data_IF_438416722375
#
_entry.id   IF_438416722375
#
_cell.length_a   1.000
_cell.length_b   1.000
_cell.length_c   1.000
_cell.angle_alpha   90.00
_cell.angle_beta   90.00
_cell.angle_gamma   90.00
#
_symmetry.space_group_name_H-M   'P 1'
#
loop_
_entity.id
_entity.type
_entity.pdbx_description
1 polymer ?
#
# COMPACT_ATOMS: atom_id res chain seq x y z
N UNK A 1 -6.10 66.66 32.24
CA UNK A 1 -6.66 64.85 32.79
C UNK A 1 -5.89 63.93 32.13
N UNK A 2 -4.64 63.38 32.74
CA UNK A 2 -5.06 62.07 33.56
C UNK A 2 -5.62 61.01 32.89
N UNK A 3 -4.16 60.29 33.23
CA UNK A 3 -4.44 58.79 33.14
C UNK A 3 -5.28 57.63 32.00
N UNK A 4 -5.08 56.73 31.49
CA UNK A 4 -3.78 55.46 31.80
C UNK A 4 -3.50 54.37 31.03
N UNK A 5 -2.57 53.77 30.81
CA UNK A 5 -1.47 52.65 30.64
C UNK A 5 -1.73 51.40 30.95
N UNK A 6 -2.06 50.43 30.60
CA UNK A 6 -0.70 49.53 30.25
C UNK A 6 -1.49 48.08 29.51
N UNK A 7 -0.56 46.96 29.43
CA UNK A 7 -0.45 46.11 28.15
C UNK A 7 -0.20 44.59 27.73
N UNK A 8 0.03 44.47 26.40
CA UNK A 8 0.26 43.32 26.12
C UNK A 8 -0.76 42.24 26.18
N UNK A 9 -0.91 41.70 24.91
CA UNK A 9 -0.54 40.10 25.28
C UNK A 9 -0.65 39.48 23.72
N UNK A 10 0.21 38.38 23.26
CA UNK A 10 0.62 37.41 22.15
C UNK A 10 0.51 37.71 21.04
N UNK A 11 1.67 37.16 20.03
CA UNK A 11 1.68 36.90 18.73
C UNK A 11 0.53 35.61 18.72
N UNK A 12 -0.46 35.88 17.12
CA UNK A 12 -1.30 34.78 16.79
C UNK A 12 -0.20 33.63 16.66
N UNK A 13 -0.14 32.51 17.13
CA UNK A 13 0.07 31.24 16.85
C UNK A 13 -0.26 31.00 15.40
N UNK A 14 0.94 30.99 14.28
CA UNK A 14 1.26 30.36 13.36
C UNK A 14 0.33 28.87 13.05
N UNK A 15 -0.29 28.44 12.39
CA UNK A 15 -0.55 26.97 12.48
C UNK A 15 0.44 26.68 11.48
N UNK A 16 1.76 26.22 11.86
CA UNK A 16 2.85 25.17 11.49
C UNK A 16 1.44 24.12 10.93
N UNK A 17 1.39 24.14 9.34
CA UNK A 17 0.73 22.34 8.92
C UNK A 17 1.82 21.55 9.24
N UNK A 18 1.36 20.58 9.95
CA UNK A 18 2.12 19.20 9.79
C UNK A 18 2.38 18.78 8.49
N UNK A 19 3.81 18.88 8.36
CA UNK A 19 3.72 18.09 6.76
C UNK A 19 3.49 16.67 7.19
N UNK A 20 2.66 16.64 6.75
CA UNK A 20 2.46 14.97 6.37
C UNK A 20 3.29 13.75 5.37
N UNK A 21 3.97 13.54 5.63
CA UNK A 21 5.02 12.81 4.71
C UNK A 21 5.01 11.21 4.82
N UNK A 22 4.39 10.77 4.09
CA UNK A 22 4.73 9.07 3.89
C UNK A 22 5.95 8.91 4.27
N UNK A 23 5.71 7.79 5.12
CA UNK A 23 6.76 7.22 5.62
C UNK A 23 7.34 6.32 4.58
N UNK A 24 8.36 6.44 4.68
CA UNK A 24 9.42 5.06 3.24
C UNK A 24 10.02 4.42 4.27
N UNK A 25 10.50 3.45 3.37
CA UNK A 25 11.72 2.68 3.91
C UNK A 25 13.28 2.97 4.61
N UNK A 26 13.34 4.26 4.01
CA UNK A 26 14.25 5.27 4.49
C UNK A 26 14.48 5.46 6.19
N UNK A 27 13.02 5.12 6.74
CA UNK A 27 12.78 6.07 8.04
C UNK A 27 12.97 4.30 9.09
N UNK A 28 13.71 4.38 9.80
CA UNK A 28 14.04 3.46 10.76
C UNK A 28 12.46 2.99 11.49
N UNK A 29 12.42 1.57 11.86
CA UNK A 29 11.08 0.51 12.03
C UNK A 29 11.17 0.67 13.27
N UNK A 30 9.73 1.09 14.20
CA UNK A 30 9.56 0.91 15.59
C UNK A 30 9.80 -0.66 15.69
N UNK A 31 10.11 -1.16 16.36
CA UNK A 31 10.21 -2.68 16.95
C UNK A 31 8.56 -2.97 17.55
N UNK A 32 8.00 -4.18 16.97
CA UNK A 32 6.89 -4.48 16.59
C UNK A 32 6.40 -5.36 18.40
N UNK A 33 5.30 -5.46 19.04
CA UNK A 33 4.97 -6.10 20.46
C UNK A 33 6.31 -7.27 20.64
N UNK A 34 7.00 -6.98 21.48
CA UNK A 34 7.85 -8.60 21.50
C UNK A 34 7.94 -9.80 21.14
N UNK A 35 6.81 -10.09 21.33
CA UNK A 35 5.95 -11.34 21.26
C UNK A 35 5.34 -12.31 20.25
N UNK A 36 5.01 -11.08 19.21
CA UNK A 36 5.10 -11.71 17.93
C UNK A 36 5.62 -11.07 16.57
N UNK A 37 6.04 -12.82 16.01
CA UNK A 37 6.69 -12.25 14.71
C UNK A 37 6.24 -11.49 13.63
N UNK A 38 6.94 -10.56 12.50
CA UNK A 38 6.41 -9.77 11.72
C UNK A 38 5.78 -10.84 10.47
N UNK A 39 4.75 -10.15 10.21
CA UNK A 39 4.19 -10.70 8.80
C UNK A 39 4.00 -9.82 7.60
N UNK A 40 3.71 -10.70 6.18
CA UNK A 40 3.79 -10.26 5.09
C UNK A 40 2.35 -9.84 5.09
N UNK A 41 1.74 -8.47 4.55
CA UNK A 41 0.35 -8.54 4.48
C UNK A 41 0.38 -8.15 2.71
N UNK A 42 -0.40 -8.75 1.76
CA UNK A 42 -0.87 -8.52 0.81
C UNK A 42 -2.04 -7.28 0.77
N UNK A 43 -2.12 -5.80 -0.26
CA UNK A 43 -3.32 -5.62 -0.31
C UNK A 43 -3.38 -5.81 -1.59
N UNK A 44 -3.94 -6.44 -1.91
CA UNK A 44 -4.91 -6.36 -3.57
C UNK A 44 -6.21 -5.98 -4.02
N UNK A 45 -6.83 -5.33 -4.77
CA UNK A 45 -7.60 -4.46 -5.52
C UNK A 45 -7.85 -4.91 -6.74
N UNK A 46 -8.89 -4.66 -7.65
CA UNK A 46 -9.44 -4.83 -9.03
C UNK A 46 -8.59 -3.33 -9.38
N UNK A 47 -8.33 -3.02 -10.45
CA UNK A 47 -7.70 -2.01 -11.28
C UNK A 47 -8.09 -0.79 -11.06
N UNK A 48 -8.24 0.78 -10.10
CA UNK A 48 -8.98 1.58 -9.81
C UNK A 48 -9.34 1.52 -8.60
N UNK A 49 -9.82 0.45 -7.77
CA UNK A 49 -10.39 0.52 -6.47
C UNK A 49 -9.64 1.53 -5.42
N UNK A 50 -8.94 2.51 -6.00
CA UNK A 50 -7.87 2.93 -4.31
C UNK A 50 -6.96 2.63 -3.68
N UNK A 51 -6.93 1.25 -4.19
CA UNK A 51 -5.39 0.68 -3.58
C UNK A 51 -4.35 1.50 -2.93
N UNK A 52 -3.71 2.38 -3.63
CA UNK A 52 -2.73 2.92 -3.60
C UNK A 52 -3.10 4.11 -2.09
N UNK A 53 -3.98 4.15 -2.07
CA UNK A 53 -4.69 5.33 -0.77
C UNK A 53 -4.78 5.07 0.14
N UNK A 54 -5.83 3.40 0.12
CA UNK A 54 -5.68 2.82 1.19
C UNK A 54 -4.68 2.39 1.97
N UNK A 55 -3.33 1.99 1.11
CA UNK A 55 -2.30 1.60 1.54
C UNK A 55 -1.39 2.63 2.25
N UNK A 56 -1.31 3.93 1.84
CA UNK A 56 -0.49 5.36 2.34
C UNK A 56 -1.75 5.51 3.73
N UNK A 57 -2.87 5.28 3.75
CA UNK A 57 -3.37 5.80 5.10
C UNK A 57 -3.29 4.73 5.80
N UNK A 58 -3.46 3.13 5.96
CA UNK A 58 -2.69 2.32 6.58
C UNK A 58 -1.80 2.42 7.24
N UNK A 59 -0.43 2.90 6.51
CA UNK A 59 0.78 3.00 7.61
C UNK A 59 1.10 4.40 8.22
N UNK A 60 -0.29 5.27 7.87
CA UNK A 60 0.25 6.56 8.99
C UNK A 60 -0.79 6.60 10.23
N UNK A 61 0.23 7.01 11.48
CA UNK A 61 -0.24 6.76 12.61
C UNK A 61 0.65 5.13 13.35
N UNK A 62 0.84 4.66 12.47
CA UNK A 62 1.34 2.92 12.97
C UNK A 62 3.05 2.86 12.27
N UNK A 63 3.80 3.18 12.98
CA UNK A 63 5.20 2.70 12.46
C UNK A 63 5.69 1.53 12.60
N UNK A 64 4.64 0.46 12.78
CA UNK A 64 5.09 -1.03 13.11
C UNK A 64 4.56 -1.74 11.89
N UNK A 65 3.60 -0.49 10.48
CA UNK A 65 3.35 -0.92 9.37
C UNK A 65 3.94 0.00 8.50
N UNK A 66 4.95 -0.73 7.79
CA UNK A 66 5.57 -0.53 6.71
C UNK A 66 5.43 -1.03 5.26
N UNK A 67 4.86 0.11 4.38
CA UNK A 67 4.91 -0.38 2.72
C UNK A 67 5.98 -0.44 2.05
N UNK A 68 5.95 -1.57 1.43
CA UNK A 68 7.04 -1.76 0.44
C UNK A 68 7.02 -0.79 -0.79
N UNK A 69 8.36 -0.16 -1.16
CA UNK A 69 7.84 0.54 -2.55
C UNK A 69 8.24 -0.47 -3.68
N UNK A 70 7.71 -0.97 -4.30
CA UNK A 70 8.07 -1.75 -5.69
C UNK A 70 8.52 -0.98 -6.35
N UNK A 71 9.46 -1.48 -7.33
CA UNK A 71 10.27 -1.26 -8.41
C UNK A 71 9.53 -1.23 -9.87
N UNK A 72 9.36 -0.10 -10.31
CA UNK A 72 8.83 -0.29 -11.68
C UNK A 72 9.63 0.19 -13.20
N UNK A 73 9.21 -0.07 -14.68
CA UNK A 73 9.82 -0.15 -15.65
C UNK A 73 9.09 1.01 -16.07
N UNK A 74 8.14 0.98 -15.98
CA UNK A 74 6.80 2.20 -16.87
C UNK A 74 7.52 3.63 -16.52
N UNK A 75 7.42 4.72 -17.17
CA UNK A 75 7.39 6.19 -17.44
C UNK A 75 6.61 6.30 -15.86
N UNK A 76 7.39 7.37 -15.16
CA UNK A 76 6.22 8.18 -13.98
C UNK A 76 5.16 9.15 -14.50
N UNK A 77 4.09 9.21 -13.71
CA UNK A 77 3.14 9.83 -13.97
C UNK A 77 3.13 11.58 -13.55
N UNK A 78 2.58 12.26 -13.98
CA UNK A 78 2.44 13.82 -13.35
C UNK A 78 2.77 14.15 -12.04
N UNK A 79 1.53 13.08 -11.53
CA UNK A 79 1.34 13.36 -9.75
C UNK A 79 1.79 12.32 -9.10
N UNK A 80 2.95 11.53 -9.21
CA UNK A 80 3.73 10.15 -8.72
C UNK A 80 5.14 10.57 -8.17
N UNK A 81 5.85 10.08 -7.06
CA UNK A 81 6.77 10.55 -6.68
C UNK A 81 7.59 9.16 -6.65
N UNK A 82 8.92 9.71 -7.47
CA UNK A 82 9.94 8.17 -7.31
C UNK A 82 10.35 8.12 -5.48
N UNK A 83 10.47 6.53 -5.36
CA UNK A 83 10.72 6.63 -3.91
C UNK A 83 9.45 6.47 -3.11
N UNK A 84 8.43 7.07 -3.48
CA UNK A 84 7.18 7.13 -2.62
C UNK A 84 6.43 6.19 -3.30
N UNK A 85 6.17 6.78 -4.38
CA UNK A 85 4.76 5.89 -5.15
C UNK A 85 5.05 4.49 -5.38
N UNK A 86 6.56 4.12 -6.55
CA UNK A 86 7.50 3.37 -6.68
C UNK A 86 8.62 4.26 -6.58
N UNK A 87 9.60 3.02 -7.47
CA UNK A 87 11.18 3.16 -7.70
C UNK A 87 10.99 3.09 -9.10
N UNK A 88 11.67 4.18 -9.84
CA UNK A 88 11.12 4.02 -11.53
C UNK A 88 12.63 4.40 -11.91
N UNK A 89 12.83 2.58 -12.73
CA UNK A 89 13.77 2.35 -13.07
C UNK A 89 13.78 2.05 -14.72
N UNK A 90 15.06 1.66 -15.09
CA UNK A 90 15.13 1.52 -16.39
C UNK A 90 14.90 -0.48 -16.59
N UNK A 91 14.94 -0.71 -17.74
CA UNK A 91 14.72 -1.84 -17.92
C UNK A 91 15.89 -2.90 -17.83
N UNK A 92 16.75 -2.58 -18.27
CA UNK A 92 18.32 -2.68 -18.34
C UNK A 92 18.22 -2.96 -16.50
N UNK A 93 18.30 -1.97 -15.49
CA UNK A 93 18.63 -1.94 -14.05
C UNK A 93 17.16 -2.59 -13.66
N UNK A 94 16.08 -3.01 -14.49
CA UNK A 94 15.19 -3.80 -13.51
C UNK A 94 15.96 -5.33 -13.95
N UNK A 95 16.14 -5.41 -14.96
CA UNK A 95 17.45 -6.94 -15.52
C UNK A 95 17.90 -7.65 -14.21
N UNK A 96 19.20 -6.25 -14.10
CA UNK A 96 20.41 -6.88 -13.64
C UNK A 96 19.52 -7.45 -11.77
N UNK A 97 18.77 -6.18 -11.43
CA UNK A 97 17.89 -7.22 -10.50
C UNK A 97 17.47 -7.91 -9.97
N UNK A 98 16.61 -8.62 -11.43
CA UNK A 98 16.43 -9.17 -11.71
C UNK A 98 17.63 -10.62 -11.11
N UNK A 99 18.59 -10.40 -11.85
CA UNK A 99 19.61 -11.42 -11.86
C UNK A 99 20.65 -11.88 -10.75
N UNK A 100 20.48 -10.32 -9.83
CA UNK A 100 21.20 -10.33 -8.54
C UNK A 100 19.97 -10.98 -7.31
N UNK A 101 18.70 -11.63 -7.62
CA UNK A 101 17.89 -11.93 -6.99
C UNK A 101 17.42 -11.13 -6.20
N UNK A 102 17.28 -9.78 -6.12
CA UNK A 102 16.74 -8.39 -6.00
C UNK A 102 15.27 -8.52 -4.86
N UNK A 103 14.83 -8.97 -6.11
CA UNK A 103 12.64 -9.13 -5.91
C UNK A 103 12.19 -10.76 -4.94
N UNK A 104 11.59 -10.34 -4.29
CA UNK A 104 10.53 -11.29 -3.90
C UNK A 104 10.09 -12.23 -4.80
N UNK A 105 9.61 -11.14 -5.46
CA UNK A 105 8.55 -11.22 -6.84
C UNK A 105 8.39 -9.99 -7.78
N UNK A 106 8.49 -10.58 -9.36
CA UNK A 106 8.21 -9.70 -10.21
C UNK A 106 7.77 -10.14 -11.07
N UNK A 107 6.96 -9.49 -12.22
CA UNK A 107 6.01 -9.71 -13.29
C UNK A 107 5.91 -8.50 -14.17
N UNK A 108 5.69 -9.07 -15.24
CA UNK A 108 4.89 -7.86 -16.77
C UNK A 108 3.73 -7.94 -16.54
N UNK A 109 3.21 -6.98 -16.16
CA UNK A 109 1.63 -6.71 -16.03
C UNK A 109 1.15 -5.78 -17.30
N UNK A 110 1.91 -5.40 -17.81
CA UNK A 110 1.66 -4.86 -19.28
C UNK A 110 2.67 -4.80 -20.77
N UNK A 111 2.25 -5.19 -21.50
CA UNK A 111 3.19 -4.73 -22.35
C UNK A 111 4.73 -4.49 -22.51
N UNK A 112 5.45 -5.30 -21.66
CA UNK A 112 7.31 -4.84 -21.80
C UNK A 112 7.04 -3.82 -20.54
N UNK A 113 6.51 -3.49 -19.37
CA UNK A 113 6.00 -2.86 -18.52
C UNK A 113 5.93 -3.83 -17.41
N UNK A 114 7.75 -4.36 -16.39
CA UNK A 114 7.73 -4.78 -15.05
C UNK A 114 7.44 -4.30 -14.10
N UNK A 115 7.00 -4.74 -13.16
CA UNK A 115 7.15 -4.39 -11.49
C UNK A 115 7.43 -5.97 -10.89
N UNK A 116 7.89 -5.00 -9.90
CA UNK A 116 8.77 -5.88 -8.87
C UNK A 116 8.89 -5.51 -7.18
N UNK A 117 8.72 -6.38 -6.27
CA UNK A 117 8.54 -6.00 -4.95
C UNK A 117 10.09 -6.51 -4.28
N UNK A 118 10.83 -5.09 -3.84
CA UNK A 118 12.15 -5.24 -3.12
C UNK A 118 12.00 -6.76 -2.17
N UNK A 119 13.28 -7.06 -2.34
CA UNK A 119 12.77 -8.65 -1.58
C UNK A 119 13.35 -8.46 0.22
N UNK A 120 15.03 -7.74 0.79
CA UNK A 120 15.64 -6.88 1.55
C UNK A 120 14.72 -6.52 2.45
N UNK A 121 13.86 -5.52 1.52
CA UNK A 121 12.81 -4.51 2.36
C UNK A 121 11.93 -5.22 3.52
N UNK A 122 11.13 -5.95 2.32
CA UNK A 122 10.02 -6.73 3.30
C UNK A 122 10.54 -7.78 4.17
N UNK A 123 12.00 -8.08 4.07
CA UNK A 123 11.96 -9.31 5.11
C UNK A 123 13.09 -8.75 6.03
N UNK A 124 13.41 -7.34 6.24
CA UNK A 124 13.69 -6.43 7.47
C UNK A 124 12.34 -5.89 8.29
N UNK A 125 11.70 -5.72 7.54
CA UNK A 125 10.31 -5.14 8.35
C UNK A 125 9.70 -6.33 8.96
N UNK A 126 9.76 -7.59 8.14
CA UNK A 126 9.27 -9.14 8.94
C UNK A 126 10.05 -9.48 9.98
N UNK A 127 11.19 -9.32 9.94
CA UNK A 127 12.65 -9.08 11.22
C UNK A 127 12.59 -8.75 12.31
N UNK A 128 12.23 -7.55 12.25
CA UNK A 128 11.84 -6.45 13.12
C UNK A 128 10.54 -6.73 14.31
N UNK A 129 9.74 -7.72 13.90
CA UNK A 129 7.79 -7.86 14.36
C UNK A 129 7.10 -7.19 13.45
N UNK A 130 7.92 -6.55 12.42
CA UNK A 130 6.74 -5.48 11.96
C UNK A 130 5.62 -6.11 10.87
N UNK A 131 4.90 -5.66 10.35
CA UNK A 131 3.55 -5.87 9.49
C UNK A 131 4.38 -5.18 7.65
N UNK A 132 5.17 -6.20 7.01
CA UNK A 132 5.59 -5.55 5.50
C UNK A 132 3.96 -5.45 4.38
N UNK A 133 3.74 -4.33 4.30
CA UNK A 133 2.49 -4.12 3.78
C UNK A 133 2.92 -4.05 2.17
N UNK A 134 2.65 -5.18 1.49
CA UNK A 134 2.66 -5.00 -0.31
C UNK A 134 1.13 -4.57 -0.70
N UNK A 135 1.43 -3.51 -2.18
CA UNK A 135 0.44 -2.62 -2.43
C UNK A 135 0.09 -3.30 -3.72
N UNK A 136 0.12 -4.66 -4.32
CA UNK A 136 -0.01 -5.18 -5.26
C UNK A 136 -1.07 -5.47 -6.26
N UNK A 137 -1.31 -5.93 -7.47
CA UNK A 137 -2.50 -6.57 -8.06
C UNK A 137 -2.52 -8.29 -7.50
N UNK A 138 -3.58 -8.29 -8.42
CA UNK A 138 -4.04 -9.48 -8.12
C UNK A 138 -3.04 -10.86 -7.88
N UNK A 139 -2.81 -10.58 -9.48
CA UNK A 139 -1.04 -11.79 -9.45
C UNK A 139 -0.24 -11.76 -8.92
N UNK A 140 0.15 -10.72 -8.83
CA UNK A 140 1.62 -10.44 -7.71
C UNK A 140 0.96 -10.78 -6.09
N UNK A 141 0.08 -11.12 -5.53
CA UNK A 141 -0.45 -11.44 -4.27
C UNK A 141 -0.84 -12.72 -4.70
N UNK A 142 -0.74 -13.43 -5.42
CA UNK A 142 -0.64 -15.10 -5.76
C UNK A 142 1.07 -15.60 -5.80
N UNK A 143 1.85 -14.88 -6.51
CA UNK A 143 3.03 -15.09 -6.33
C UNK A 143 3.60 -14.60 -5.05
N UNK A 144 3.30 -13.59 -4.19
CA UNK A 144 3.18 -13.66 -2.48
C UNK A 144 2.99 -14.78 -2.21
N UNK A 145 2.07 -15.62 -1.97
CA UNK A 145 1.47 -16.68 -1.22
C UNK A 145 2.23 -17.98 -1.83
N UNK A 146 2.70 -18.16 -2.60
CA UNK A 146 3.28 -18.98 -3.13
C UNK A 146 5.27 -19.11 -2.52
N UNK A 147 5.58 -17.98 -2.03
CA UNK A 147 6.69 -17.42 -1.60
C UNK A 147 6.95 -17.69 -0.11
N UNK A 148 6.13 -16.85 0.14
CA UNK A 148 5.20 -16.85 1.67
C UNK A 148 4.40 -17.37 2.00
N UNK A 149 3.67 -18.86 2.26
CA UNK A 149 2.75 -19.26 2.54
C UNK A 149 2.02 -18.59 3.42
N UNK A 150 2.58 -17.66 4.95
CA UNK A 150 1.94 -17.21 5.66
C UNK A 150 1.48 -15.88 5.27
N UNK A 151 1.83 -15.42 4.44
CA UNK A 151 1.42 -14.01 3.84
C UNK A 151 -0.45 -13.89 4.02
N UNK A 152 -0.83 -12.78 4.61
CA UNK A 152 -1.64 -12.07 4.65
C UNK A 152 -2.65 -11.70 3.40
N UNK A 153 -3.64 -11.86 2.94
CA UNK A 153 -3.87 -11.52 1.59
C UNK A 153 -5.36 -10.81 1.75
N UNK A 154 -5.41 -9.52 1.65
CA UNK A 154 -6.35 -8.91 1.98
C UNK A 154 -7.13 -7.89 0.67
N UNK A 155 -8.20 -8.44 0.23
CA UNK A 155 -8.90 -8.02 -0.95
C UNK A 155 -9.75 -6.85 -1.06
N UNK A 156 -9.92 -5.65 -1.43
CA UNK A 156 -10.72 -4.53 -1.55
C UNK A 156 -11.62 -4.87 -2.72
N UNK A 157 -12.74 -4.63 -1.91
CA UNK A 157 -13.95 -5.28 -2.98
C UNK A 157 -14.50 -3.77 -3.31
N UNK A 158 -14.61 -3.14 -4.40
CA UNK A 158 -15.14 -2.06 -4.87
C UNK A 158 -16.46 -2.32 -4.48
N UNK A 159 -17.63 -1.36 -4.43
CA UNK A 159 -18.77 -1.02 -4.13
C UNK A 159 -19.13 -1.60 -5.08
N UNK A 160 -19.13 -1.28 -6.62
CA UNK A 160 -19.91 -1.97 -7.49
C UNK A 160 -18.87 -1.79 -8.54
N UNK A 161 -19.01 -2.51 -9.82
CA UNK A 161 -17.95 -2.09 -11.36
C UNK A 161 -18.62 -0.86 -11.65
N UNK A 162 -19.97 0.01 -11.52
CA UNK A 162 -19.95 0.68 -12.43
C UNK A 162 -19.50 1.96 -11.21
N UNK A 163 -19.49 1.66 -10.26
CA UNK A 163 -18.62 3.40 -9.26
C UNK A 163 -17.50 2.73 -10.05
N UNK A 164 -16.83 1.83 -10.38
CA UNK A 164 -15.08 1.75 -10.54
C UNK A 164 -15.50 2.32 -12.11
N UNK A 165 -15.99 2.40 -12.82
CA UNK A 165 -16.56 3.25 -14.45
C UNK A 165 -16.41 4.63 -14.25
N UNK A 166 -17.61 5.14 -13.34
CA UNK A 166 -17.53 6.39 -12.88
C UNK A 166 -16.01 6.64 -12.35
N UNK A 167 -15.45 6.49 -11.34
CA UNK A 167 -14.20 6.96 -11.17
C UNK A 167 -13.22 6.80 -12.04
N UNK A 168 -12.99 6.05 -12.65
CA UNK A 168 -12.23 6.27 -14.19
C UNK A 168 -13.09 6.85 -15.13
N UNK A 169 -13.88 7.25 -15.44
CA UNK A 169 -14.11 8.43 -16.37
C UNK A 169 -14.09 10.09 -15.47
N UNK A 170 -14.34 10.35 -14.32
CA UNK A 170 -13.48 11.40 -13.69
C UNK A 170 -12.53 11.79 -13.52
N UNK A 171 -11.63 10.86 -13.52
CA UNK A 171 -10.14 11.21 -13.53
C UNK A 171 -9.55 12.03 -15.03
N UNK A 172 -10.22 11.56 -16.15
CA UNK A 172 -10.31 12.27 -17.10
C UNK A 172 -8.63 12.10 -18.10
N UNK A 173 -8.10 10.47 -17.65
CA UNK A 173 -7.13 10.88 -17.90
C UNK A 173 -6.95 9.92 -18.97
N UNK A 174 -7.84 8.89 -19.28
CA UNK A 174 -7.80 8.01 -19.81
C UNK A 174 -9.11 7.82 -20.68
N UNK A 175 -8.51 7.11 -22.43
CA UNK A 175 -9.57 6.83 -23.48
C UNK A 175 -10.88 5.79 -22.99
N UNK A 176 -12.05 6.06 -23.63
CA UNK A 176 -13.01 5.07 -23.22
C UNK A 176 -12.47 3.58 -23.60
N UNK A 177 -11.62 3.54 -24.45
CA UNK A 177 -11.02 2.40 -24.65
C UNK A 177 -9.88 1.63 -23.55
N UNK A 178 -9.20 2.61 -22.98
CA UNK A 178 -8.38 2.37 -21.99
C UNK A 178 -9.13 1.92 -20.57
N UNK A 179 -10.28 2.68 -20.39
CA UNK A 179 -11.26 2.59 -19.30
C UNK A 179 -12.40 0.89 -19.51
N UNK A 180 -12.53 1.01 -20.97
CA UNK A 180 -13.55 -0.63 -21.35
C UNK A 180 -12.23 -2.01 -20.59
N UNK A 181 -10.80 -1.85 -21.13
CA UNK A 181 -10.09 -2.49 -20.90
C UNK A 181 -10.01 -2.78 -19.17
N UNK A 182 -9.69 -1.84 -18.35
CA UNK A 182 -9.41 -1.90 -17.31
C UNK A 182 -10.43 -2.17 -16.38
N UNK A 183 -11.75 -1.89 -17.24
CA UNK A 183 -13.49 -2.67 -16.36
C UNK A 183 -12.99 -4.05 -16.68
N UNK A 184 -12.93 -4.75 -17.98
CA UNK A 184 -12.63 -5.93 -18.70
C UNK A 184 -11.35 -6.50 -17.44
N UNK A 185 -10.09 -6.05 -17.11
CA UNK A 185 -9.44 -6.48 -16.10
C UNK A 185 -9.95 -6.38 -14.56
N UNK A 186 -11.00 -6.05 -14.30
CA UNK A 186 -11.34 -5.97 -13.05
C UNK A 186 -12.20 -6.86 -12.73
N UNK A 187 -13.25 -6.76 -13.70
CA UNK A 187 -14.16 -8.42 -13.74
C UNK A 187 -13.33 -9.57 -13.51
N UNK A 188 -12.12 -9.45 -14.36
CA UNK A 188 -11.26 -10.72 -14.20
C UNK A 188 -10.38 -11.01 -13.08
N UNK A 189 -10.00 -9.91 -12.54
CA UNK A 189 -9.45 -9.41 -11.01
C UNK A 189 -10.01 -10.09 -9.66
N UNK A 190 -11.55 -9.71 -10.28
CA UNK A 190 -12.67 -10.10 -9.27
C UNK A 190 -12.74 -11.73 -8.86
N UNK A 191 -12.77 -12.50 -9.87
CA UNK A 191 -12.62 -14.14 -9.89
C UNK A 191 -11.25 -14.70 -8.85
N UNK A 192 -10.31 -13.77 -9.09
CA UNK A 192 -9.23 -14.13 -7.85
C UNK A 192 -10.06 -13.70 -6.69
N UNK A 193 -10.81 -13.39 -5.73
CA UNK A 193 -11.43 -13.41 -4.70
C UNK A 193 -11.58 -14.07 -3.42
N UNK A 194 -12.04 -15.36 -4.48
CA UNK A 194 -11.25 -16.88 -3.59
C UNK A 194 -10.16 -17.58 -2.93
N UNK A 195 -9.42 -16.75 -3.51
CA UNK A 195 -8.24 -17.11 -3.16
C UNK A 195 -7.28 -16.20 -1.88
N UNK A 196 -7.90 -15.68 -1.88
CA UNK A 196 -7.64 -14.20 -0.43
C UNK A 196 -7.81 -14.65 0.85
N UNK A 197 -7.28 -14.55 2.27
CA UNK A 197 -7.81 -14.81 3.58
C UNK A 197 -8.93 -13.73 3.54
N UNK A 198 -8.78 -12.62 3.61
CA UNK A 198 -10.00 -11.26 3.82
C UNK A 198 -10.47 -10.40 2.67
N UNK A 199 -11.42 -10.40 2.61
CA UNK A 199 -12.43 -9.31 1.81
C UNK A 199 -12.68 -8.12 2.30
N UNK A 200 -12.23 -6.99 2.41
CA UNK A 200 -12.97 -5.76 2.82
C UNK A 200 -13.16 -4.94 1.39
N UNK A 201 -14.88 -4.39 2.02
CA UNK A 201 -15.16 -3.36 1.32
C UNK A 201 -14.62 -2.16 1.18
N UNK A 202 -14.54 -1.38 -0.23
CA UNK A 202 -14.04 -0.15 -0.17
C UNK A 202 -14.96 1.06 -0.57
N UNK A 203 -16.18 1.26 -0.28
CA UNK A 203 -17.12 2.37 -0.73
C UNK A 203 -17.18 3.19 -0.39
N UNK A 204 -17.23 5.00 -1.97
CA UNK A 204 -16.90 5.72 -2.26
C UNK A 204 -16.83 6.81 -0.93
N UNK A 205 -15.86 7.45 -0.30
CA UNK A 205 -16.08 8.11 0.95
C UNK A 205 -15.67 7.68 1.91
N UNK A 206 -15.54 6.50 2.32
CA UNK A 206 -15.67 5.52 3.61
C UNK A 206 -14.05 5.21 3.62
N UNK A 207 -13.07 5.75 3.23
CA UNK A 207 -11.91 5.36 3.26
C UNK A 207 -11.50 4.87 4.51
N UNK A 208 -11.45 5.66 5.85
CA UNK A 208 -11.56 4.86 7.27
C UNK A 208 -12.25 3.99 7.46
N UNK A 209 -13.20 4.01 7.13
CA UNK A 209 -13.90 2.39 7.96
C UNK A 209 -13.34 1.36 6.90
N UNK A 210 -12.57 1.33 5.99
CA UNK A 210 -11.70 0.31 5.17
C UNK A 210 -10.64 0.23 6.04
N UNK A 211 -9.97 1.58 5.91
CA UNK A 211 -8.96 1.41 7.09
C UNK A 211 -8.25 0.59 8.64
N UNK A 212 -9.45 0.94 9.13
CA UNK A 212 -9.97 0.49 10.25
C UNK A 212 -10.51 -1.02 10.46
N UNK A 213 -11.24 -1.40 9.38
CA UNK A 213 -11.14 -2.89 9.40
C UNK A 213 -9.74 -3.91 8.89
N UNK A 214 -9.33 -3.61 8.23
CA UNK A 214 -7.94 -4.17 7.53
C UNK A 214 -6.92 -4.04 9.31
N UNK A 215 -7.02 -2.80 10.29
CA UNK A 215 -6.65 -2.98 11.23
C UNK A 215 -6.41 -3.56 11.99
N UNK A 216 -8.25 -4.12 11.79
CA UNK A 216 -8.49 -4.80 13.40
C UNK A 216 -8.12 -6.37 12.48
N UNK A 217 -8.05 -6.48 10.89
CA UNK A 217 -7.47 -8.32 10.26
C UNK A 217 -5.89 -7.93 11.19
N UNK A 218 -5.10 -6.97 11.06
CA UNK A 218 -3.94 -6.94 11.20
C UNK A 218 -3.81 -7.42 12.78
N UNK A 219 -4.29 -6.28 13.58
CA UNK A 219 -4.30 -6.76 15.12
C UNK A 219 -5.13 -8.17 15.73
N UNK A 220 -5.92 -9.09 14.87
CA UNK A 220 -5.92 -10.28 14.70
C UNK A 220 -4.74 -11.17 14.56
N UNK A 221 -4.34 -11.20 12.73
CA UNK A 221 -3.38 -11.67 12.52
C UNK A 221 -2.01 -11.54 13.54
N UNK A 222 -1.95 -10.47 14.38
CA UNK A 222 -0.66 -10.67 15.49
C UNK A 222 -1.25 -11.59 16.72
N UNK A 223 -2.37 -11.80 17.24
CA UNK A 223 -2.59 -12.52 17.81
C UNK A 223 -2.83 -13.81 18.05
N UNK A 224 -2.61 -14.63 16.34
CA UNK A 224 -2.65 -16.14 15.81
C UNK A 224 -1.06 -16.75 16.53
N UNK A 225 -1.34 -17.78 17.39
CA UNK A 225 0.06 -18.67 18.08
C UNK A 225 0.61 -19.07 17.13
N UNK A 226 0.27 -19.23 15.66
CA UNK A 226 1.71 -19.95 15.01
C UNK A 226 2.58 -18.43 14.52
N UNK A 227 2.37 -17.56 14.95
CA UNK A 227 3.19 -16.61 15.10
C UNK A 227 4.25 -15.91 16.11
N UNK A 228 3.37 -16.29 17.23
CA UNK A 228 4.33 -16.41 18.69
C UNK A 228 5.72 -17.01 18.61
N UNK A 229 6.87 -16.48 18.75
CA UNK A 229 7.85 -17.23 19.24
C UNK A 229 7.81 -18.40 20.27
N UNK A 230 8.04 -19.99 19.41
CA UNK A 230 8.09 -20.66 21.05
C UNK A 230 8.45 -20.44 21.65
N UNK A 231 8.02 -21.02 23.26
CA UNK A 231 9.11 -20.56 24.48
C UNK A 231 10.86 -21.51 23.91
#
# INVERSE_FOLDING_TARGET
MRKSAIPSSRPRKSWRRSANRCRTLSDSVAPGSAEAKGFCLVLSAPSGTGKTTIGELLTTGDPTIVRSVSMTTRKKRPNERDGIDYRFVSADEFKEKIRQGAFLEWAEVYDGVLYGTPRDAVERVIRSGGVALLVIDVQGGGAVKAIFPEAVLVFLIPPSLDSLSRRLKQRGLETDDQIRKRLDKARTEMKYLPAYDYGVDNEDGKQQSTVDAIRGIIATERRRISRWEQP
#
